data_IF_748286978575
#
_entry.id   IF_748286978575
#
_cell.length_a   1.000
_cell.length_b   1.000
_cell.length_c   1.000
_cell.angle_alpha   90.00
_cell.angle_beta   90.00
_cell.angle_gamma   90.00
#
_symmetry.space_group_name_H-M   'P 1'
#
loop_
_entity.id
_entity.type
_entity.pdbx_description
1 polymer ?
#
# COMPACT_ATOMS: atom_id res chain seq x y z
N UNK A 1 -9.34 14.47 -17.21
CA UNK A 1 -10.07 14.18 -15.83
C UNK A 1 -9.57 12.86 -14.86
N UNK A 2 -9.13 12.58 -14.36
CA UNK A 2 -8.88 11.57 -13.79
C UNK A 2 -10.01 11.10 -13.84
N UNK A 3 -10.76 9.47 -14.01
CA UNK A 3 -11.61 8.48 -14.28
C UNK A 3 -12.23 8.62 -12.88
N UNK A 4 -13.07 8.39 -12.29
CA UNK A 4 -13.67 8.49 -10.82
C UNK A 4 -13.43 7.04 -10.43
N UNK A 5 -14.11 6.32 -11.81
CA UNK A 5 -14.32 4.74 -11.74
C UNK A 5 -13.23 4.15 -11.44
N UNK A 6 -11.31 5.07 -12.02
CA UNK A 6 -10.36 4.36 -11.92
C UNK A 6 -9.94 4.23 -10.19
N UNK A 7 -10.52 5.43 -9.46
CA UNK A 7 -10.04 5.59 -8.28
C UNK A 7 -9.92 4.53 -6.99
N UNK A 8 -10.84 3.70 -6.92
CA UNK A 8 -11.24 2.75 -6.16
C UNK A 8 -10.92 1.56 -6.92
N UNK A 9 -10.41 0.91 -7.73
CA UNK A 9 -9.66 0.16 -8.20
C UNK A 9 -8.55 0.27 -8.19
N UNK A 10 -8.03 1.18 -8.02
CA UNK A 10 -6.54 1.73 -7.62
C UNK A 10 -5.79 1.68 -6.50
N UNK A 11 -6.82 1.97 -5.83
CA UNK A 11 -6.76 2.52 -4.04
C UNK A 11 -6.84 0.70 -4.05
N UNK A 12 -7.71 0.07 -4.02
CA UNK A 12 -8.47 -1.56 -3.45
C UNK A 12 -7.14 -2.42 -3.83
N UNK A 13 -6.83 -2.12 -4.75
CA UNK A 13 -5.22 -3.18 -5.11
C UNK A 13 -3.81 -2.95 -5.17
N UNK A 14 -3.74 -1.06 -4.65
CA UNK A 14 -2.64 -1.01 -4.66
C UNK A 14 -2.19 -0.40 -3.21
N UNK A 15 -3.14 -0.23 -2.24
CA UNK A 15 -2.76 0.00 -0.94
C UNK A 15 -3.63 -1.10 -0.18
N UNK A 16 -5.43 -1.14 -0.59
CA UNK A 16 -5.77 -1.87 0.58
C UNK A 16 -5.66 -3.42 0.88
N UNK A 17 -5.56 -3.91 -0.97
CA UNK A 17 -4.71 -5.64 -0.43
C UNK A 17 -3.43 -5.50 0.12
N UNK A 18 -2.51 -4.65 -0.09
CA UNK A 18 -1.13 -4.50 0.62
C UNK A 18 -1.28 -4.48 1.96
N UNK A 19 -2.28 -3.57 2.50
CA UNK A 19 -2.76 -3.91 3.97
C UNK A 19 -3.41 -5.02 4.67
N UNK A 20 -4.32 -5.30 4.23
CA UNK A 20 -4.72 -6.76 4.05
C UNK A 20 -4.27 -7.91 4.36
N UNK A 21 -2.89 -8.16 3.30
CA UNK A 21 -1.69 -9.00 3.50
C UNK A 21 -1.11 -8.66 4.36
N UNK A 22 -0.81 -7.96 4.96
CA UNK A 22 0.11 -7.52 6.05
C UNK A 22 -0.42 -7.79 7.11
N UNK A 23 -2.13 -7.55 7.48
CA UNK A 23 -2.88 -7.93 8.66
C UNK A 23 -3.26 -9.85 8.54
N UNK A 24 -3.56 -10.21 7.47
CA UNK A 24 -3.81 -11.80 7.32
C UNK A 24 -2.02 -12.70 7.80
N UNK A 25 -1.01 -11.98 7.58
CA UNK A 25 0.25 -12.51 7.56
C UNK A 25 0.67 -12.18 8.82
N UNK A 26 0.68 -11.08 9.71
CA UNK A 26 1.28 -10.90 10.92
C UNK A 26 1.01 -11.93 11.79
N UNK A 27 -0.01 -12.65 12.22
CA UNK A 27 -0.47 -13.40 13.28
C UNK A 27 0.29 -14.28 13.05
N UNK A 28 0.38 -15.11 11.62
CA UNK A 28 1.25 -16.48 11.61
C UNK A 28 3.10 -16.36 11.30
N UNK A 29 3.56 -15.02 11.77
CA UNK A 29 4.66 -14.34 11.78
C UNK A 29 5.02 -14.08 13.64
N UNK A 30 3.77 -13.21 13.53
CA UNK A 30 4.19 -13.84 15.04
C UNK A 30 4.66 -15.19 16.48
N UNK A 31 3.55 -16.17 15.78
CA UNK A 31 3.60 -17.28 15.97
C UNK A 31 5.13 -17.83 15.87
N UNK A 32 5.37 -17.82 14.56
CA UNK A 32 6.83 -18.82 14.12
C UNK A 32 7.96 -17.42 14.63
N UNK A 33 7.99 -17.13 15.60
CA UNK A 33 9.02 -15.77 15.88
C UNK A 33 9.75 -14.92 15.21
N UNK A 34 8.48 -14.36 14.19
CA UNK A 34 9.12 -13.21 13.48
C UNK A 34 9.46 -13.44 11.91
N UNK A 35 9.80 -12.20 11.27
CA UNK A 35 10.14 -12.61 9.90
C UNK A 35 10.01 -11.14 9.47
N UNK A 36 10.32 -10.80 8.23
CA UNK A 36 9.99 -9.92 7.53
C UNK A 36 9.21 -9.46 6.24
N UNK A 37 8.32 -8.41 6.07
CA UNK A 37 7.05 -8.66 5.16
C UNK A 37 7.77 -7.52 4.43
N UNK A 38 8.25 -7.32 3.12
CA UNK A 38 8.59 -6.17 1.99
C UNK A 38 7.30 -5.81 0.82
N UNK A 39 6.99 -4.50 1.56
CA UNK A 39 5.89 -4.37 0.03
C UNK A 39 6.66 -3.21 -0.58
N UNK A 40 5.82 -3.23 -1.85
CA UNK A 40 6.46 -2.43 -3.02
C UNK A 40 5.60 -1.57 -3.37
N UNK A 41 6.25 -0.36 -2.82
CA UNK A 41 6.11 1.45 -3.02
C UNK A 41 6.41 2.04 -4.21
N UNK A 42 6.90 2.83 -4.79
CA UNK A 42 7.30 3.96 -5.96
C UNK A 42 7.20 5.39 -5.42
N UNK A 43 9.13 5.65 -6.29
CA UNK A 43 9.33 6.99 -6.42
C UNK A 43 7.69 7.90 -5.85
N UNK A 44 6.63 7.26 -6.21
CA UNK A 44 5.42 8.01 -6.41
C UNK A 44 5.03 7.76 -4.91
N UNK A 45 5.48 7.12 -3.78
CA UNK A 45 5.47 7.34 -2.72
C UNK A 45 5.72 8.27 -1.69
N UNK A 46 6.76 9.43 -2.45
CA UNK A 46 7.13 10.33 -2.13
C UNK A 46 7.37 11.62 -2.50
N UNK A 47 7.26 11.55 -3.87
CA UNK A 47 6.35 12.66 -4.97
C UNK A 47 5.10 12.53 -5.56
N UNK A 48 4.51 13.82 -5.90
CA UNK A 48 3.46 14.04 -7.29
C UNK A 48 3.55 13.85 -8.37
N UNK A 49 3.02 13.16 -9.31
CA UNK A 49 2.90 13.19 -10.56
C UNK A 49 1.19 13.40 -11.03
N UNK A 50 1.32 14.51 -11.92
CA UNK A 50 -0.08 14.91 -12.46
C UNK A 50 -0.87 13.77 -13.47
N UNK A 51 -2.03 13.71 -13.03
CA UNK A 51 -2.84 12.62 -13.62
C UNK A 51 -2.61 11.75 -13.04
N UNK A 52 -2.12 10.92 -11.94
CA UNK A 52 -1.70 10.23 -11.74
C UNK A 52 -2.19 10.13 -9.73
N UNK A 53 -3.75 10.70 -9.50
CA UNK A 53 -3.75 10.76 -8.10
C UNK A 53 -4.20 9.63 -7.59
N UNK A 54 -4.98 9.10 -7.88
CA UNK A 54 -5.77 7.24 -7.37
C UNK A 54 -3.64 6.38 -7.08
N UNK A 55 -2.92 6.54 -8.10
CA UNK A 55 -1.81 5.99 -8.11
C UNK A 55 -0.58 6.85 -6.86
N UNK A 56 -0.46 7.79 -7.30
CA UNK A 56 0.54 8.57 -6.00
C UNK A 56 -0.07 8.49 -4.56
N UNK A 57 -1.57 8.85 -4.13
CA UNK A 57 -2.56 8.47 -3.08
C UNK A 57 -1.81 7.05 -2.79
N UNK A 58 -1.91 5.90 -3.27
CA UNK A 58 -1.97 4.79 -2.62
C UNK A 58 -0.70 4.62 -2.73
N UNK A 59 0.60 5.05 -3.08
CA UNK A 59 1.54 4.81 -2.87
C UNK A 59 2.42 5.04 -1.98
N UNK A 60 2.12 6.28 -1.48
CA UNK A 60 2.51 7.12 -0.16
C UNK A 60 1.61 6.36 0.84
N UNK A 61 -0.01 5.58 0.94
CA UNK A 61 -0.53 5.26 1.51
C UNK A 61 0.52 3.77 1.77
N UNK A 62 1.31 3.09 0.92
CA UNK A 62 1.73 1.83 1.29
C UNK A 62 3.19 2.26 2.00
N UNK A 63 3.82 3.50 2.21
CA UNK A 63 4.72 3.81 2.43
C UNK A 63 4.20 4.32 4.09
N UNK A 64 3.31 4.78 3.79
CA UNK A 64 3.04 5.02 5.50
C UNK A 64 2.32 3.46 6.75
N UNK A 65 1.78 2.82 5.75
CA UNK A 65 1.27 1.50 6.34
C UNK A 65 1.85 0.58 6.63
N UNK A 66 3.42 0.66 5.54
CA UNK A 66 4.34 -0.27 6.09
C UNK A 66 5.41 0.93 7.32
N UNK A 67 5.84 1.70 7.42
CA UNK A 67 5.76 2.33 8.28
C UNK A 67 5.02 2.27 10.29
N UNK A 68 3.97 2.04 9.83
CA UNK A 68 2.84 1.57 11.10
C UNK A 68 2.98 0.49 11.33
N UNK A 69 3.32 -0.51 10.32
CA UNK A 69 3.41 -1.92 11.11
C UNK A 69 5.16 -2.46 11.50
N UNK A 70 6.07 -1.32 11.38
CA UNK A 70 7.33 -1.87 11.72
C UNK A 70 7.63 -1.13 13.15
#
# INVERSE_FOLDING_TARGET
EYPLDGWRKVIDINLSAVTYGMRAQLPAMVRNGGGSIVNMASILGSVGFAGSVAYVAAKHGVVGATKNAA
#
